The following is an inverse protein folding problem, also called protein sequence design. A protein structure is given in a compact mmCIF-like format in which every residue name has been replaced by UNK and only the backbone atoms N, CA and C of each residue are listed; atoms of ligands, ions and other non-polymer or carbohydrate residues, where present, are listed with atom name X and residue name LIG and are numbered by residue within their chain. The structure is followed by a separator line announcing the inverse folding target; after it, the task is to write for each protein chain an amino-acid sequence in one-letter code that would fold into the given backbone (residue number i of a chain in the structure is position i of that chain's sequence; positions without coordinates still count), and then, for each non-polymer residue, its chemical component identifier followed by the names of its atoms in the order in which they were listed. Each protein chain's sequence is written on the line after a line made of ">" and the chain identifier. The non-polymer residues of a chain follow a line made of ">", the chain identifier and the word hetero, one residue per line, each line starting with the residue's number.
data_IF_277166249366
#
_entry.id   IF_277166249366
#
_cell.length_a   1.000
_cell.length_b   1.000
_cell.length_c   1.000
_cell.angle_alpha   90.00
_cell.angle_beta   90.00
_cell.angle_gamma   90.00
#
_symmetry.space_group_name_H-M   'P 1'
#
loop_
_entity.id
_entity.type
_entity.pdbx_description
1 polymer ?
#
# COMPACT_ATOMS: atom_id res chain seq x y z
N UNK A 1 8.37 0.91 5.38
CA UNK A 1 7.47 -0.03 5.69
C UNK A 1 6.98 -0.82 5.31
N UNK A 2 6.78 -2.36 5.42
CA UNK A 2 6.16 -3.40 4.82
C UNK A 2 4.92 -3.13 4.79
N UNK A 3 4.00 -3.52 3.79
CA UNK A 3 2.39 -4.13 3.84
C UNK A 3 2.04 -4.57 4.91
N UNK A 4 2.94 -5.59 5.32
CA UNK A 4 2.02 -6.56 6.58
C UNK A 4 1.88 -5.48 8.01
N UNK A 5 3.37 -4.37 7.85
CA UNK A 5 3.48 -4.06 9.40
C UNK A 5 2.21 -2.86 9.36
N UNK A 6 1.77 -2.49 8.10
CA UNK A 6 0.52 -1.71 8.03
C UNK A 6 -0.76 -2.19 8.23
N UNK A 7 -0.96 -3.20 7.50
CA UNK A 7 -2.12 -4.36 7.99
C UNK A 7 -2.16 -4.52 9.17
N UNK A 8 -1.40 -5.04 9.98
CA UNK A 8 -1.09 -4.94 11.40
C UNK A 8 -1.63 -3.43 12.15
N UNK A 9 -0.81 -2.74 12.03
CA UNK A 9 -0.83 -1.41 12.47
C UNK A 9 -2.42 -0.91 12.44
N UNK A 10 -3.12 -1.51 11.66
CA UNK A 10 -4.63 -0.99 11.02
C UNK A 10 -5.67 -1.79 11.57
N UNK A 11 -4.97 -3.17 12.80
CA UNK A 11 -5.88 -4.42 13.33
C UNK A 11 -6.01 -5.37 11.81
N UNK A 12 -5.75 -5.40 10.85
CA UNK A 12 -5.55 -6.44 10.14
C UNK A 12 -5.52 -7.76 11.12
N UNK A 13 -5.62 -8.85 10.66
CA UNK A 13 -5.37 -9.78 11.07
C UNK A 13 -4.46 -10.41 10.52
N UNK A 14 -4.19 -10.30 8.37
CA UNK A 14 -3.44 -10.15 7.62
C UNK A 14 -3.22 -9.91 6.56
N UNK A 15 -1.87 -9.76 6.32
CA UNK A 15 -1.43 -8.87 4.58
C UNK A 15 -3.32 -9.51 3.31
N UNK A 16 -3.61 -10.38 2.76
CA UNK A 16 -4.11 -10.73 2.08
C UNK A 16 -5.71 -9.88 2.50
N UNK A 17 -6.21 -9.72 3.70
CA UNK A 17 -7.27 -9.33 4.19
C UNK A 17 -7.18 -7.45 3.91
N UNK A 18 -6.03 -7.12 4.28
CA UNK A 18 -5.59 -5.64 4.09
C UNK A 18 -5.76 -5.39 2.87
N UNK A 19 -4.76 -6.37 1.57
CA UNK A 19 -5.10 -6.18 0.31
C UNK A 19 -6.34 -5.95 -0.24
N UNK A 20 -6.87 -6.91 -0.01
CA UNK A 20 -8.58 -6.76 -0.63
C UNK A 20 -9.44 -5.58 -0.18
N UNK A 21 -9.20 -4.83 0.52
CA UNK A 21 -9.85 -4.15 1.60
C UNK A 21 -9.35 -3.00 1.02
N UNK A 22 -7.98 -2.71 0.55
CA UNK A 22 -7.13 -1.56 0.40
C UNK A 22 -7.69 -1.45 -1.31
N UNK A 23 -7.63 -2.14 -1.90
CA UNK A 23 -7.60 -2.28 -3.70
C UNK A 23 -9.29 -1.94 -3.61
N UNK A 24 -10.68 -2.21 -3.10
CA UNK A 24 -11.88 -2.16 -3.23
C UNK A 24 -11.90 -0.79 -2.79
N UNK A 25 -11.11 -0.18 -1.98
CA UNK A 25 -11.48 1.28 -1.67
C UNK A 25 -10.88 2.23 -2.58
N UNK A 26 -9.15 1.99 -3.17
CA UNK A 26 -8.42 2.56 -3.59
C UNK A 26 -8.15 2.16 -5.03
N UNK A 27 -8.86 1.12 -5.56
CA UNK A 27 -9.60 0.32 -6.44
C UNK A 27 -8.03 -0.16 -7.15
N UNK A 28 -6.39 0.13 -6.79
CA UNK A 28 -5.18 -0.26 -6.86
C UNK A 28 -4.41 -1.19 -5.57
N UNK A 29 -3.83 -2.07 -5.81
CA UNK A 29 -2.93 -2.93 -4.32
C UNK A 29 -2.52 -2.05 -3.84
N UNK A 30 -1.91 -1.86 -2.62
CA UNK A 30 -0.98 -1.64 -1.69
C UNK A 30 0.36 -1.14 -2.09
N UNK A 31 0.62 -2.36 -2.96
CA UNK A 31 2.29 -2.48 -3.39
C UNK A 31 2.35 -1.91 -4.77
N UNK A 32 0.98 -1.94 -5.84
CA UNK A 32 1.31 -0.70 -6.89
C UNK A 32 1.48 0.53 -6.60
N UNK A 33 0.59 0.98 -5.19
CA UNK A 33 0.50 2.42 -4.78
C UNK A 33 1.97 2.66 -4.06
N UNK A 34 2.48 1.82 -3.28
CA UNK A 34 3.93 1.79 -2.65
C UNK A 34 4.82 2.33 -4.25
N UNK A 35 4.64 1.59 -5.30
CA UNK A 35 5.67 2.16 -6.21
C UNK A 35 5.04 2.90 -6.78
N UNK A 36 4.02 3.69 -7.00
CA UNK A 36 3.79 4.79 -7.86
C UNK A 36 4.26 5.77 -6.86
N UNK A 37 4.37 5.94 -5.42
CA UNK A 37 4.38 7.09 -4.45
C UNK A 37 5.89 7.14 -4.96
N UNK A 38 6.68 5.99 -4.82
CA UNK A 38 8.39 6.07 -5.10
C UNK A 38 9.02 6.59 -6.38
N UNK A 39 8.12 6.09 -7.34
CA UNK A 39 8.50 6.81 -8.45
C UNK A 39 8.16 8.25 -8.75
N UNK A 40 6.71 8.81 -8.42
CA UNK A 40 6.71 10.47 -8.06
C UNK A 40 7.47 10.80 -7.23
N UNK A 41 8.19 10.44 -6.45
CA UNK A 41 9.02 10.99 -5.19
C UNK A 41 10.51 10.96 -5.98
N UNK A 42 10.46 10.37 -7.29
CA UNK A 42 12.04 10.64 -8.28
C UNK A 42 11.94 11.64 -9.09
N UNK A 43 10.41 11.73 -9.58
CA UNK A 43 10.17 12.64 -10.71
C UNK A 43 10.25 14.35 -9.84
N UNK A 44 9.75 14.60 -8.53
CA UNK A 44 10.05 15.23 -7.83
C UNK A 44 11.70 15.78 -7.18
N UNK A 45 12.53 15.04 -7.70
CA UNK A 45 13.82 15.28 -7.65
C UNK A 45 14.88 15.42 -8.46
N UNK A 46 14.19 15.76 -9.71
CA UNK A 46 15.34 16.08 -10.86
C UNK A 46 14.87 17.88 -11.04
#
# INVERSE_FOLDING_TARGET
>A
MSIEAVALSLGYADTPHFTRAFKRWMGVTPKYYQTQLKLKNLEIRE
#
